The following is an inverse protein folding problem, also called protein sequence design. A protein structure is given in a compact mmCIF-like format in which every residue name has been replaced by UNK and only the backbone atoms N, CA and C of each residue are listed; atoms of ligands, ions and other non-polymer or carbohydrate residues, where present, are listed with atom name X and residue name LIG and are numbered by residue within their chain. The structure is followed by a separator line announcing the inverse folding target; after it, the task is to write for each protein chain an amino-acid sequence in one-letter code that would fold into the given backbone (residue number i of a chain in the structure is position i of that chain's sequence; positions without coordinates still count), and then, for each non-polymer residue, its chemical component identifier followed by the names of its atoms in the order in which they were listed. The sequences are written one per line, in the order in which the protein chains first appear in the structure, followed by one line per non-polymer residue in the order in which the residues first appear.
data_IF_965303300877
#
_entry.id   IF_965303300877
#
_cell.length_a   1.000
_cell.length_b   1.000
_cell.length_c   1.000
_cell.angle_alpha   90.00
_cell.angle_beta   90.00
_cell.angle_gamma   90.00
#
_symmetry.space_group_name_H-M   'P 1'
#
loop_
_entity.id
_entity.type
_entity.pdbx_description
1 polymer ?
#
# COMPACT_ATOMS: atom_id res chain seq x y z
N UNK A 1 -41.71 -85.08 -48.70
CA UNK A 1 -40.48 -85.46 -47.88
C UNK A 1 -41.72 -84.24 -46.49
N UNK A 2 -42.80 -84.35 -46.11
CA UNK A 2 -42.78 -85.20 -45.11
C UNK A 2 -43.93 -84.32 -44.06
N UNK A 3 -44.95 -83.67 -44.79
CA UNK A 3 -46.24 -84.30 -44.02
C UNK A 3 -45.96 -83.88 -42.44
N UNK A 4 -46.77 -82.91 -41.55
CA UNK A 4 -47.62 -83.33 -40.41
C UNK A 4 -48.39 -81.98 -40.40
N UNK A 5 -49.10 -81.82 -41.70
CA UNK A 5 -50.65 -81.07 -41.67
C UNK A 5 -51.77 -82.04 -41.51
N UNK A 6 -52.26 -82.03 -40.09
CA UNK A 6 -53.69 -81.97 -39.72
C UNK A 6 -53.18 -82.62 -38.16
N UNK A 7 -54.02 -81.33 -37.40
CA UNK A 7 -54.63 -81.70 -36.34
C UNK A 7 -54.92 -80.36 -35.61
N UNK A 8 -56.14 -79.55 -36.83
CA UNK A 8 -57.72 -79.49 -36.23
C UNK A 8 -57.61 -78.66 -34.93
N UNK A 9 -57.76 -77.09 -35.56
CA UNK A 9 -58.88 -76.04 -35.27
C UNK A 9 -59.96 -76.61 -34.42
N UNK A 10 -59.61 -76.09 -33.03
CA UNK A 10 -60.23 -76.69 -31.83
C UNK A 10 -62.11 -75.37 -31.76
N UNK A 11 -62.17 -74.96 -32.91
CA UNK A 11 -63.46 -74.29 -33.07
C UNK A 11 -64.97 -75.34 -33.34
N UNK A 12 -64.96 -76.25 -33.43
CA UNK A 12 -66.24 -77.62 -33.74
C UNK A 12 -65.90 -78.39 -33.16
N UNK A 13 -65.64 -78.32 -31.34
CA UNK A 13 -65.89 -79.32 -31.07
C UNK A 13 -67.55 -79.19 -30.28
N UNK A 14 -68.91 -79.93 -30.87
CA UNK A 14 -70.12 -79.41 -30.33
C UNK A 14 -69.78 -80.43 -28.59
N UNK A 15 -70.66 -79.57 -27.81
CA UNK A 15 -71.09 -80.54 -26.18
C UNK A 15 -71.18 -81.66 -26.17
N UNK A 16 -71.82 -82.13 -27.29
CA UNK A 16 -72.66 -83.07 -27.30
C UNK A 16 -71.30 -84.81 -27.60
N UNK A 17 -70.08 -83.80 -27.85
CA UNK A 17 -68.79 -85.08 -28.22
C UNK A 17 -68.03 -85.48 -27.05
N UNK A 18 -68.59 -84.93 -25.94
CA UNK A 18 -67.59 -85.40 -25.13
C UNK A 18 -68.10 -86.12 -23.58
N UNK A 19 -67.41 -87.64 -23.82
CA UNK A 19 -68.16 -88.36 -22.55
C UNK A 19 -68.53 -87.64 -21.33
N UNK A 20 -69.22 -87.70 -20.30
CA UNK A 20 -69.74 -87.03 -19.53
C UNK A 20 -68.80 -86.22 -18.38
N UNK A 21 -68.25 -87.58 -18.16
CA UNK A 21 -66.79 -87.04 -16.94
C UNK A 21 -66.14 -85.68 -17.42
N UNK A 22 -65.95 -85.65 -19.31
CA UNK A 22 -64.62 -84.57 -19.18
C UNK A 22 -65.65 -83.10 -19.15
N UNK A 23 -66.96 -83.14 -19.44
CA UNK A 23 -67.64 -82.19 -18.89
C UNK A 23 -67.70 -81.60 -17.41
N UNK A 24 -67.94 -82.54 -17.05
CA UNK A 24 -67.97 -82.50 -15.23
C UNK A 24 -66.62 -81.95 -14.98
N UNK A 25 -65.78 -82.01 -15.82
CA UNK A 25 -63.79 -81.29 -15.13
C UNK A 25 -63.71 -79.88 -15.85
N UNK A 26 -64.52 -79.98 -17.29
CA UNK A 26 -64.39 -78.69 -17.81
C UNK A 26 -65.91 -77.14 -17.13
N UNK A 27 -66.26 -78.00 -16.46
CA UNK A 27 -67.45 -77.23 -15.93
C UNK A 27 -66.99 -76.88 -14.42
N UNK A 28 -66.31 -77.37 -13.76
CA UNK A 28 -64.93 -77.77 -12.86
C UNK A 28 -64.10 -76.74 -12.95
N UNK A 29 -63.68 -76.59 -14.20
CA UNK A 29 -62.42 -75.67 -14.22
C UNK A 29 -62.65 -74.34 -14.70
N UNK A 30 -64.16 -74.07 -15.28
CA UNK A 30 -64.48 -72.53 -15.31
C UNK A 30 -65.26 -72.35 -14.04
N UNK A 31 -65.85 -73.20 -13.36
CA UNK A 31 -66.33 -72.44 -12.13
C UNK A 31 -64.71 -72.06 -10.89
N UNK A 32 -64.15 -72.58 -11.08
CA UNK A 32 -62.21 -71.94 -10.47
C UNK A 32 -62.00 -70.80 -10.80
N UNK A 33 -62.18 -70.86 -12.52
CA UNK A 33 -61.76 -69.86 -13.13
C UNK A 33 -62.47 -68.42 -12.34
N UNK A 34 -63.90 -68.50 -12.94
CA UNK A 34 -64.50 -67.60 -12.63
C UNK A 34 -64.67 -67.20 -10.76
N UNK A 35 -64.51 -68.23 -10.11
CA UNK A 35 -63.96 -67.66 -8.91
C UNK A 35 -63.23 -66.87 -8.07
N UNK A 36 -61.86 -67.37 -9.23
CA UNK A 36 -60.43 -66.63 -9.41
C UNK A 36 -60.80 -65.59 -9.74
N UNK A 37 -61.78 -65.12 -10.92
CA UNK A 37 -61.68 -63.61 -11.46
C UNK A 37 -62.48 -62.78 -10.54
N UNK A 38 -63.15 -63.42 -9.11
CA UNK A 38 -64.32 -62.39 -8.94
C UNK A 38 -63.20 -62.27 -7.34
N UNK A 39 -62.60 -63.05 -7.34
CA UNK A 39 -61.74 -62.73 -5.71
C UNK A 39 -60.45 -61.70 -6.39
N UNK A 40 -59.78 -61.77 -7.33
CA UNK A 40 -59.19 -60.92 -7.88
C UNK A 40 -59.57 -59.30 -8.53
N UNK A 41 -60.91 -59.57 -8.68
CA UNK A 41 -61.58 -58.32 -8.85
C UNK A 41 -62.14 -57.61 -7.47
N UNK A 42 -62.42 -58.39 -6.55
CA UNK A 42 -62.55 -58.00 -5.01
C UNK A 42 -61.22 -57.52 -4.34
N UNK A 43 -60.04 -58.04 -4.85
CA UNK A 43 -58.82 -57.67 -4.94
C UNK A 43 -58.49 -56.25 -4.99
N UNK A 44 -58.40 -56.12 -6.34
CA UNK A 44 -58.11 -55.00 -7.11
C UNK A 44 -59.69 -53.20 -6.35
N UNK A 45 -60.36 -53.80 -6.21
CA UNK A 45 -61.38 -53.13 -5.70
C UNK A 45 -61.18 -52.52 -4.17
N UNK A 46 -60.27 -53.60 -3.59
CA UNK A 46 -60.12 -53.24 -2.18
C UNK A 46 -58.80 -52.72 -2.31
N UNK A 47 -57.34 -52.51 -3.01
CA UNK A 47 -56.61 -52.35 -3.35
C UNK A 47 -56.60 -50.80 -4.09
N UNK A 48 -57.79 -50.43 -4.62
CA UNK A 48 -57.88 -48.95 -4.77
C UNK A 48 -59.18 -48.54 -3.61
N UNK A 49 -59.25 -48.87 -3.26
CA UNK A 49 -60.14 -48.42 -1.58
C UNK A 49 -58.70 -47.55 -0.70
N UNK A 50 -58.19 -48.57 -0.65
CA UNK A 50 -56.42 -48.27 -0.08
C UNK A 50 -55.86 -47.29 -0.33
N UNK A 51 -55.72 -47.11 -1.94
CA UNK A 51 -54.91 -46.22 -2.44
C UNK A 51 -55.57 -44.64 -2.31
N UNK A 52 -56.93 -45.16 -2.16
CA UNK A 52 -57.79 -43.12 -1.88
C UNK A 52 -57.40 -43.47 -0.05
N UNK A 53 -57.56 -44.13 0.67
CA UNK A 53 -56.85 -43.78 2.25
C UNK A 53 -55.65 -43.36 2.36
N UNK A 54 -54.74 -43.84 1.44
CA UNK A 54 -53.77 -43.25 1.75
C UNK A 54 -53.56 -42.29 1.12
N UNK A 55 -53.80 -41.47 0.14
CA UNK A 55 -54.59 -40.48 -0.73
C UNK A 55 -54.94 -39.11 -0.02
N UNK A 56 -55.95 -39.93 0.80
CA UNK A 56 -56.50 -39.27 1.83
C UNK A 56 -55.53 -38.66 3.06
N UNK A 57 -54.98 -39.40 3.94
CA UNK A 57 -53.86 -39.17 5.05
C UNK A 57 -53.03 -38.51 4.55
N UNK A 58 -52.64 -38.45 3.22
CA UNK A 58 -51.16 -37.49 2.46
C UNK A 58 -51.88 -36.54 2.39
N UNK A 59 -52.80 -35.91 2.13
CA UNK A 59 -53.41 -34.78 2.67
C UNK A 59 -54.48 -33.90 3.46
N UNK A 60 -54.31 -35.05 4.35
CA UNK A 60 -54.81 -34.32 5.64
C UNK A 60 -53.32 -34.15 6.81
N UNK A 61 -52.02 -35.14 5.82
CA UNK A 61 -50.95 -34.39 7.16
C UNK A 61 -49.98 -33.39 6.61
N UNK A 62 -50.42 -33.37 5.46
CA UNK A 62 -49.67 -31.78 4.32
C UNK A 62 -50.84 -31.20 3.79
N UNK A 63 -51.14 -30.28 5.08
CA UNK A 63 -51.84 -28.77 3.89
C UNK A 63 -50.82 -28.04 3.33
N UNK A 64 -50.90 -27.79 1.69
CA UNK A 64 -50.45 -27.80 0.64
C UNK A 64 -49.59 -26.25 1.30
N UNK A 65 -48.47 -26.03 0.76
CA UNK A 65 -47.82 -25.30 1.28
C UNK A 65 -47.88 -23.87 1.35
N UNK A 66 -49.17 -23.53 0.83
CA UNK A 66 -49.90 -21.86 1.02
C UNK A 66 -50.89 -21.85 2.42
N UNK A 67 -51.58 -23.21 2.21
CA UNK A 67 -52.12 -22.97 3.86
C UNK A 67 -51.12 -22.50 5.02
N UNK A 68 -50.58 -23.53 4.94
CA UNK A 68 -48.96 -23.62 6.06
C UNK A 68 -48.85 -22.00 5.91
N UNK A 69 -47.89 -21.75 4.92
CA UNK A 69 -47.83 -20.35 4.78
C UNK A 69 -48.53 -19.47 5.23
N UNK A 70 -50.07 -19.23 4.89
CA UNK A 70 -50.71 -18.19 5.57
C UNK A 70 -50.72 -18.39 6.95
N UNK A 71 -51.48 -19.92 7.30
CA UNK A 71 -51.06 -19.63 8.82
C UNK A 71 -49.68 -19.12 9.41
N UNK A 72 -48.68 -19.66 9.19
CA UNK A 72 -47.48 -19.14 9.51
C UNK A 72 -47.12 -16.99 9.67
N UNK A 73 -47.88 -16.54 8.80
CA UNK A 73 -48.08 -15.73 8.12
C UNK A 73 -48.83 -14.91 9.12
N UNK A 74 -49.70 -15.41 9.17
CA UNK A 74 -50.65 -14.84 10.36
C UNK A 74 -50.33 -14.93 11.93
N UNK A 75 -49.95 -15.52 12.35
CA UNK A 75 -48.94 -15.89 13.32
C UNK A 75 -47.84 -14.67 13.70
N UNK A 76 -46.91 -15.02 12.70
CA UNK A 76 -45.67 -13.92 11.81
C UNK A 76 -46.28 -12.34 11.95
N UNK A 77 -47.43 -12.17 11.38
CA UNK A 77 -47.61 -10.68 11.25
C UNK A 77 -48.33 -10.25 12.85
N UNK A 78 -49.25 -11.16 13.78
CA UNK A 78 -49.19 -10.93 15.14
C UNK A 78 -48.03 -10.61 15.99
N UNK A 79 -47.08 -11.41 16.02
CA UNK A 79 -45.39 -11.40 16.72
C UNK A 79 -45.24 -10.30 16.18
N UNK A 80 -44.76 -10.29 14.85
CA UNK A 80 -44.68 -8.19 14.41
C UNK A 80 -45.73 -7.48 14.31
N UNK A 81 -47.01 -7.59 15.34
CA UNK A 81 -47.65 -6.14 15.63
C UNK A 81 -46.88 -5.98 17.04
N UNK A 82 -46.46 -7.31 18.10
CA UNK A 82 -46.52 -7.30 19.34
C UNK A 82 -44.73 -6.58 19.48
N UNK A 83 -44.29 -7.03 18.38
CA UNK A 83 -42.63 -6.07 18.52
C UNK A 83 -42.79 -4.62 18.03
N UNK A 84 -43.65 -4.19 17.28
CA UNK A 84 -43.52 -2.99 16.95
C UNK A 84 -44.41 -2.23 18.01
N UNK A 85 -45.45 -2.69 18.88
CA UNK A 85 -45.89 -2.14 20.06
C UNK A 85 -45.13 -1.68 20.92
N UNK A 86 -43.87 -3.15 21.07
CA UNK A 86 -42.81 -2.89 22.62
C UNK A 86 -41.43 -1.81 21.43
N UNK A 87 -41.56 -1.96 20.21
CA UNK A 87 -40.27 -1.18 19.90
C UNK A 87 -41.18 0.69 19.90
N UNK A 88 -42.12 0.77 19.96
CA UNK A 88 -42.77 1.97 20.03
C UNK A 88 -42.77 2.53 21.71
N UNK A 89 -43.01 2.16 22.30
CA UNK A 89 -42.64 2.23 23.71
C UNK A 89 -41.35 2.33 24.00
N UNK A 90 -40.34 1.67 23.41
CA UNK A 90 -38.90 1.89 23.56
C UNK A 90 -38.62 3.23 22.61
N UNK A 91 -38.54 3.11 21.63
CA UNK A 91 -38.98 4.67 20.70
C UNK A 91 -39.40 6.00 21.83
N UNK A 92 -40.21 5.92 22.33
CA UNK A 92 -40.84 6.99 23.22
C UNK A 92 -39.93 7.58 24.54
N UNK A 93 -39.18 6.87 24.53
CA UNK A 93 -38.01 6.80 25.47
C UNK A 93 -36.86 7.39 24.87
N UNK A 94 -36.22 7.57 23.49
CA UNK A 94 -34.84 7.73 22.70
C UNK A 94 -35.35 9.04 22.49
N UNK A 95 -34.66 9.72 22.86
CA UNK A 95 -33.74 11.79 22.41
C UNK A 95 -34.13 11.25 20.75
N UNK A 96 -35.13 12.41 20.11
CA UNK A 96 -35.23 12.65 18.72
C UNK A 96 -33.82 12.90 17.86
N UNK A 97 -33.32 12.11 16.83
CA UNK A 97 -32.16 11.93 16.13
C UNK A 97 -31.62 13.84 16.05
N UNK A 98 -32.02 14.86 15.96
CA UNK A 98 -31.63 15.99 16.24
C UNK A 98 -31.61 16.56 17.80
N UNK A 99 -31.97 15.62 18.70
CA UNK A 99 -31.65 15.86 20.06
C UNK A 99 -29.95 15.33 20.40
N UNK A 100 -30.42 14.39 19.62
CA UNK A 100 -29.23 13.63 19.87
C UNK A 100 -27.90 14.32 18.96
N UNK A 101 -27.95 14.62 17.75
CA UNK A 101 -27.02 15.65 17.76
C UNK A 101 -26.90 16.79 18.27
N UNK A 102 -28.19 17.56 18.55
CA UNK A 102 -28.17 19.38 19.49
C UNK A 102 -26.96 18.63 20.66
N UNK A 103 -27.28 17.48 21.33
CA UNK A 103 -26.32 17.26 22.19
C UNK A 103 -24.92 17.15 21.84
N UNK A 104 -24.53 16.36 20.83
CA UNK A 104 -23.43 16.52 20.48
C UNK A 104 -22.28 17.43 20.08
N UNK A 105 -23.20 18.45 19.09
CA UNK A 105 -23.00 19.61 18.97
C UNK A 105 -22.50 20.35 20.32
N UNK A 106 -23.29 20.30 21.08
CA UNK A 106 -23.13 21.17 22.76
C UNK A 106 -21.64 20.49 23.12
N UNK A 107 -21.66 19.55 23.12
CA UNK A 107 -20.34 18.19 23.47
C UNK A 107 -18.96 19.29 22.96
N UNK A 108 -19.13 19.23 21.61
CA UNK A 108 -18.16 19.89 20.78
C UNK A 108 -18.12 21.30 20.90
N UNK A 109 -18.79 22.19 20.71
CA UNK A 109 -18.91 23.36 21.54
C UNK A 109 -18.01 23.45 22.80
N UNK A 110 -18.45 22.93 23.85
CA UNK A 110 -17.70 22.64 25.46
C UNK A 110 -16.25 22.29 25.22
N UNK A 111 -15.97 21.39 24.46
CA UNK A 111 -14.45 20.83 24.09
C UNK A 111 -14.21 21.69 23.49
N UNK A 112 -14.21 22.59 22.50
CA UNK A 112 -13.40 23.28 21.74
C UNK A 112 -13.52 24.69 22.73
N UNK A 113 -13.85 25.21 22.87
CA UNK A 113 -14.02 26.37 24.07
C UNK A 113 -12.95 25.66 25.14
N UNK A 114 -12.76 24.61 26.27
CA UNK A 114 -11.87 24.11 26.91
C UNK A 114 -10.75 24.35 26.00
N UNK A 115 -10.40 23.51 25.21
CA UNK A 115 -8.93 23.90 24.29
C UNK A 115 -8.49 25.06 24.03
N UNK A 116 -9.41 26.33 23.64
CA UNK A 116 -8.61 27.64 23.65
C UNK A 116 -8.30 27.91 25.01
N UNK A 117 -9.24 28.06 25.69
CA UNK A 117 -9.04 28.58 27.18
C UNK A 117 -7.76 28.21 27.76
N UNK A 118 -7.36 26.90 27.51
CA UNK A 118 -5.97 26.02 27.41
C UNK A 118 -5.08 26.87 26.93
N UNK A 119 -5.22 27.23 25.08
CA UNK A 119 -4.12 27.45 24.96
C UNK A 119 -3.42 29.30 25.23
N UNK A 120 -5.25 29.87 25.51
CA UNK A 120 -4.92 30.85 25.66
C UNK A 120 -4.23 31.49 26.90
N UNK A 121 -4.18 30.43 27.82
CA UNK A 121 -3.63 30.73 29.70
C UNK A 121 -1.95 30.11 29.26
N UNK A 122 -1.37 29.70 28.13
CA UNK A 122 -0.20 29.72 27.63
C UNK A 122 0.49 30.26 27.09
N UNK A 123 -0.11 31.07 26.49
CA UNK A 123 0.58 32.18 25.41
C UNK A 123 0.06 33.60 26.53
N UNK A 124 0.18 34.13 27.47
CA UNK A 124 0.09 35.00 28.74
C UNK A 124 1.86 34.52 29.56
N UNK A 125 2.55 35.14 29.06
CA UNK A 125 3.79 35.19 30.03
C UNK A 125 4.97 34.64 29.27
N UNK A 126 5.62 34.38 27.95
CA UNK A 126 6.65 33.61 28.04
C UNK A 126 7.37 34.72 26.80
N UNK A 127 8.84 34.69 26.45
CA UNK A 127 9.90 35.34 26.05
C UNK A 127 9.77 34.17 24.61
N UNK A 128 10.29 34.80 23.65
CA UNK A 128 10.73 34.53 22.45
C UNK A 128 11.44 33.23 22.05
N UNK A 129 12.32 33.16 22.84
CA UNK A 129 13.26 31.95 22.82
C UNK A 129 12.86 30.30 23.55
N UNK A 130 11.94 30.64 24.62
CA UNK A 130 11.28 30.00 25.53
C UNK A 130 10.25 29.59 24.20
N UNK A 131 9.35 30.44 23.72
CA UNK A 131 8.38 30.01 22.27
C UNK A 131 9.00 29.06 20.83
N UNK A 132 9.93 29.36 20.81
CA UNK A 132 10.95 28.65 19.52
C UNK A 132 11.73 26.99 20.07
N UNK A 133 11.81 27.10 21.69
CA UNK A 133 12.28 25.82 22.51
C UNK A 133 11.37 25.31 22.22
N UNK A 134 9.92 25.44 22.55
CA UNK A 134 8.60 24.83 22.90
C UNK A 134 8.16 24.37 21.52
N UNK A 135 8.42 25.36 20.38
CA UNK A 135 7.69 24.51 19.18
C UNK A 135 8.17 23.60 18.06
N UNK A 136 9.77 23.59 18.64
CA UNK A 136 10.75 22.50 18.39
C UNK A 136 9.92 20.79 19.40
N UNK A 137 10.13 21.11 20.65
CA UNK A 137 9.42 20.04 21.31
C UNK A 137 8.37 20.01 22.33
N UNK A 138 7.56 21.22 21.71
CA UNK A 138 5.83 20.57 22.14
C UNK A 138 5.07 19.83 21.79
N UNK A 139 5.47 19.29 20.32
CA UNK A 139 4.86 17.91 20.12
C UNK A 139 5.24 16.80 20.62
N UNK A 140 6.69 16.83 21.37
CA UNK A 140 6.96 15.33 22.01
C UNK A 140 6.34 15.82 23.56
N UNK A 141 6.37 16.67 24.13
CA UNK A 141 5.48 16.57 25.93
C UNK A 141 4.65 16.62 25.77
N UNK A 142 3.76 17.30 24.52
CA UNK A 142 2.45 17.15 24.65
C UNK A 142 1.50 15.32 24.31
N UNK A 143 2.14 15.03 23.52
CA UNK A 143 1.96 13.50 23.30
C UNK A 143 2.06 12.43 24.54
N UNK A 144 3.44 12.95 25.57
CA UNK A 144 3.39 12.06 26.58
C UNK A 144 2.30 12.58 27.67
N UNK A 145 2.06 13.75 27.85
CA UNK A 145 0.54 14.10 28.75
C UNK A 145 -0.89 13.79 28.03
N UNK A 146 -1.18 14.04 26.94
CA UNK A 146 -1.96 13.51 26.07
C UNK A 146 -2.14 11.75 26.14
N UNK A 147 -1.49 10.90 26.12
CA UNK A 147 -1.04 9.84 26.24
C UNK A 147 -1.18 9.20 27.79
N UNK A 148 -1.15 9.96 28.50
CA UNK A 148 -1.31 9.46 29.74
C UNK A 148 -2.76 9.50 30.12
N UNK A 149 -3.09 10.53 29.80
CA UNK A 149 -5.14 11.22 29.88
C UNK A 149 -5.36 9.90 29.24
N UNK A 150 -5.12 10.00 27.89
CA UNK A 150 -6.38 8.64 27.12
C UNK A 150 -5.89 7.13 27.71
N UNK A 151 -4.80 7.08 28.14
CA UNK A 151 -4.38 5.48 29.40
C UNK A 151 -5.55 5.60 30.44
N UNK A 152 -5.56 6.92 31.38
CA UNK A 152 -6.39 7.05 32.41
C UNK A 152 -8.08 6.99 31.67
N UNK A 153 -8.59 7.79 30.96
CA UNK A 153 -9.83 7.29 30.16
C UNK A 153 -10.44 5.95 29.73
N UNK A 154 -9.36 5.54 29.52
CA UNK A 154 -9.51 4.00 28.66
C UNK A 154 -9.64 3.03 29.86
N UNK A 155 -8.35 3.56 30.85
CA UNK A 155 -8.57 2.16 31.91
C UNK A 155 -10.70 2.86 33.07
N UNK A 156 -11.11 3.79 33.17
CA UNK A 156 -12.34 4.35 33.50
C UNK A 156 -12.86 3.40 32.66
N UNK A 157 -13.17 3.72 31.10
CA UNK A 157 -14.14 2.96 30.33
C UNK A 157 -14.21 1.48 30.46
N UNK A 158 -13.03 0.77 30.46
CA UNK A 158 -13.08 -0.50 30.58
C UNK A 158 -13.21 -0.97 31.95
N UNK A 159 -13.70 -0.20 33.30
CA UNK A 159 -13.96 -0.39 34.07
C UNK A 159 -15.89 -0.32 34.12
N UNK A 160 -16.16 0.74 33.36
CA UNK A 160 -17.63 0.88 33.48
C UNK A 160 -18.04 -0.10 32.17
N UNK A 161 -17.21 -1.02 31.25
CA UNK A 161 -17.55 -1.66 30.26
C UNK A 161 -16.91 -2.63 29.80
N UNK A 162 -17.37 -3.45 31.02
CA UNK A 162 -16.47 -4.76 30.69
C UNK A 162 -16.29 -5.58 29.35
N UNK A 163 -15.50 -5.60 28.51
CA UNK A 163 -15.46 -6.10 26.93
C UNK A 163 -15.48 -7.46 27.19
N UNK A 164 -17.13 -8.07 26.33
CA UNK A 164 -16.85 -9.03 26.23
C UNK A 164 -15.74 -10.64 25.72
N UNK A 165 -15.55 -11.21 26.29
CA UNK A 165 -14.34 -12.24 26.09
C UNK A 165 -14.43 -12.83 24.21
N UNK A 166 -13.45 -12.84 23.55
CA UNK A 166 -13.42 -12.82 21.98
C UNK A 166 -14.46 -13.88 21.83
N UNK A 167 -14.42 -15.20 22.66
CA UNK A 167 -15.47 -15.93 22.38
C UNK A 167 -16.81 -15.58 22.29
N UNK A 168 -17.20 -14.44 23.59
CA UNK A 168 -18.62 -14.34 23.44
C UNK A 168 -19.01 -12.79 22.77
N UNK A 169 -17.83 -12.51 22.12
CA UNK A 169 -17.77 -11.37 20.55
C UNK A 169 -18.33 -12.28 19.32
N UNK A 170 -17.87 -12.81 19.35
CA UNK A 170 -18.13 -14.28 17.97
C UNK A 170 -19.01 -14.89 18.47
N UNK A 171 -19.35 -15.60 19.14
CA UNK A 171 -21.00 -15.93 19.72
C UNK A 171 -21.97 -15.06 19.49
N UNK A 172 -22.23 -13.76 20.00
CA UNK A 172 -23.23 -12.98 19.81
C UNK A 172 -22.82 -12.33 18.20
N UNK A 173 -21.90 -12.44 17.47
CA UNK A 173 -21.66 -11.96 16.17
C UNK A 173 -22.56 -13.27 15.07
N UNK A 174 -22.04 -14.68 15.69
CA UNK A 174 -22.84 -15.59 15.09
C UNK A 174 -23.98 -15.67 15.47
N UNK A 175 -25.06 -15.27 16.21
CA UNK A 175 -26.57 -15.53 16.62
C UNK A 175 -26.52 -14.02 15.96
N UNK A 176 -25.95 -13.01 15.48
CA UNK A 176 -26.76 -12.19 15.01
C UNK A 176 -26.71 -12.54 13.25
N UNK A 177 -25.75 -13.43 12.93
CA UNK A 177 -25.72 -13.93 11.34
C UNK A 177 -26.39 -14.76 10.99
N UNK A 178 -27.28 -15.73 12.02
CA UNK A 178 -28.01 -16.38 11.53
C UNK A 178 -29.76 -16.22 11.31
N UNK A 179 -29.64 -14.77 11.48
CA UNK A 179 -31.44 -15.06 11.44
C UNK A 179 -31.88 -13.75 11.16
N UNK A 180 -31.42 -13.98 9.20
CA UNK A 180 -31.77 -12.75 8.27
C UNK A 180 -32.16 -13.22 6.93
N UNK A 181 -32.92 -13.36 6.15
CA UNK A 181 -32.86 -12.42 5.01
C UNK A 181 -32.21 -11.52 4.63
N UNK A 182 -31.60 -10.19 4.86
CA UNK A 182 -30.75 -9.56 5.06
C UNK A 182 -29.68 -9.89 4.30
N UNK A 183 -29.44 -11.12 5.50
CA UNK A 183 -28.26 -11.49 4.88
C UNK A 183 -27.97 -11.97 3.64
N UNK A 184 -28.77 -12.95 3.52
CA UNK A 184 -29.26 -13.29 1.89
C UNK A 184 -29.07 -12.01 0.56
N UNK A 185 -29.55 -10.65 1.08
CA UNK A 185 -29.64 -9.88 0.67
C UNK A 185 -28.11 -9.08 0.41
N UNK A 186 -27.59 -9.06 1.55
CA UNK A 186 -26.28 -8.49 1.33
C UNK A 186 -25.19 -9.41 0.78
N UNK A 187 -25.57 -11.17 0.90
CA UNK A 187 -24.13 -11.86 0.24
C UNK A 187 -25.18 -11.52 -1.32
N UNK A 188 -26.32 -10.95 -1.84
CA UNK A 188 -26.25 -10.96 -3.34
C UNK A 188 -25.72 -9.17 -3.33
N UNK A 189 -25.79 -8.70 -2.08
CA UNK A 189 -25.34 -7.36 -2.73
C UNK A 189 -23.60 -7.60 -2.66
N UNK A 190 -22.79 -8.15 -1.66
CA UNK A 190 -21.41 -8.71 -1.80
C UNK A 190 -21.50 -9.35 -3.33
N UNK A 191 -22.09 -10.26 -4.10
CA UNK A 191 -22.01 -10.80 -4.90
C UNK A 191 -22.29 -9.60 -6.09
N UNK A 192 -23.32 -8.83 -6.21
CA UNK A 192 -23.13 -7.92 -7.13
C UNK A 192 -21.56 -6.74 -6.99
N UNK A 193 -21.50 -6.76 -6.08
CA UNK A 193 -20.60 -5.91 -5.52
C UNK A 193 -19.25 -7.05 -5.91
N UNK A 194 -19.00 -8.11 -5.76
CA UNK A 194 -17.83 -8.75 -6.18
C UNK A 194 -17.41 -8.80 -7.89
N UNK A 195 -18.98 -8.87 -8.16
CA UNK A 195 -19.17 -9.25 -10.15
C UNK A 195 -19.13 -7.73 -10.19
N UNK A 196 -19.51 -6.45 -9.62
CA UNK A 196 -19.02 -4.73 -10.46
C UNK A 196 -17.99 -4.46 -9.82
N UNK A 197 -17.33 -5.51 -9.21
CA UNK A 197 -15.53 -5.09 -8.80
C UNK A 197 -14.79 -5.91 -9.94
N UNK A 198 -15.15 -7.37 -10.66
CA UNK A 198 -14.82 -7.82 -11.65
C UNK A 198 -15.16 -7.36 -12.59
N UNK A 199 -16.14 -6.45 -12.84
CA UNK A 199 -16.09 -5.70 -14.42
C UNK A 199 -15.74 -4.58 -13.98
N UNK A 200 -15.33 -3.83 -13.25
CA UNK A 200 -14.38 -2.45 -12.99
C UNK A 200 -12.96 -3.30 -12.93
N UNK A 201 -12.19 -4.64 -12.67
CA UNK A 201 -11.23 -4.58 -12.79
C UNK A 201 -11.37 -5.64 -14.49
N UNK A 202 -11.97 -5.84 -15.34
CA UNK A 202 -12.10 -5.77 -16.53
C UNK A 202 -12.15 -4.41 -17.05
N UNK A 203 -12.92 -3.32 -16.59
CA UNK A 203 -12.62 -2.31 -17.37
C UNK A 203 -11.22 -1.43 -16.90
N UNK A 204 -10.62 -1.81 -15.72
CA UNK A 204 -9.29 -1.49 -15.50
C UNK A 204 -8.57 -2.16 -16.03
N UNK A 205 -8.46 -3.41 -16.65
CA UNK A 205 -7.53 -4.48 -17.38
C UNK A 205 -7.62 -3.41 -18.53
N UNK A 206 -9.04 -3.25 -19.62
CA UNK A 206 -8.81 -2.49 -20.82
C UNK A 206 -8.64 -1.43 -20.46
N UNK A 207 -8.44 -0.41 -19.45
CA UNK A 207 -7.73 0.74 -19.25
C UNK A 207 -6.29 0.31 -19.14
N UNK A 208 -5.95 -0.45 -18.55
CA UNK A 208 -4.13 -0.52 -18.43
C UNK A 208 -3.89 -1.33 -19.98
N UNK A 209 -4.97 -2.09 -20.99
CA UNK A 209 -4.48 -2.25 -22.14
C UNK A 209 -4.48 -1.03 -23.00
N UNK A 210 -5.56 -0.04 -22.79
CA UNK A 210 -5.29 1.16 -23.58
C UNK A 210 -4.09 1.93 -22.93
N UNK A 211 -4.02 2.26 -21.79
CA UNK A 211 -2.93 3.04 -21.49
C UNK A 211 -1.72 2.54 -21.76
N UNK A 212 -0.85 1.30 -22.06
CA UNK A 212 0.13 0.48 -22.74
C UNK A 212 0.12 0.32 -23.82
N UNK A 213 -1.18 0.41 -25.01
CA UNK A 213 -1.13 1.51 -26.14
C UNK A 213 -0.35 2.24 -26.13
N UNK A 214 -1.34 3.19 -25.31
CA UNK A 214 -0.72 4.98 -25.63
C UNK A 214 0.16 5.00 -25.40
N UNK A 215 0.93 4.55 -24.42
CA UNK A 215 2.68 4.52 -23.44
C UNK A 215 2.94 4.04 -24.71
N UNK A 216 2.76 2.60 -25.73
CA UNK A 216 3.51 2.48 -26.68
C UNK A 216 3.94 3.17 -27.54
N UNK A 217 2.91 3.73 -27.78
CA UNK A 217 2.28 4.81 -29.05
C UNK A 217 3.33 5.79 -28.77
N UNK A 218 3.05 6.49 -27.52
CA UNK A 218 3.75 8.00 -27.03
C UNK A 218 5.41 7.70 -27.32
N UNK A 219 5.63 6.31 -26.75
CA UNK A 219 7.11 6.33 -26.86
C UNK A 219 7.43 5.75 -28.68
N UNK A 220 6.82 5.26 -29.27
CA UNK A 220 7.17 5.32 -31.07
C UNK A 220 7.03 6.89 -31.52
N UNK A 221 6.50 7.73 -30.92
CA UNK A 221 6.46 8.92 -31.46
C UNK A 221 7.36 9.82 -30.98
N UNK A 222 8.01 10.02 -29.40
CA UNK A 222 9.11 9.97 -29.09
C UNK A 222 10.27 10.44 -30.34
N UNK A 223 11.09 11.65 -30.26
CA UNK A 223 12.04 11.82 -31.34
C UNK A 223 13.14 11.45 -30.88
N UNK A 224 13.69 9.85 -31.05
CA UNK A 224 14.36 9.25 -30.45
C UNK A 224 15.57 9.72 -31.42
N UNK A 225 16.76 9.74 -31.03
CA UNK A 225 18.05 10.03 -31.90
C UNK A 225 19.65 9.76 -31.24
N UNK A 226 19.16 8.05 -31.12
CA UNK A 226 20.13 6.91 -31.01
C UNK A 226 21.87 7.65 -30.72
N UNK A 227 22.03 8.16 -31.87
CA UNK A 227 24.00 8.75 -32.28
C UNK A 227 23.72 10.17 -31.08
N UNK A 228 22.43 10.93 -31.02
CA UNK A 228 22.89 12.15 -30.35
C UNK A 228 22.02 11.69 -28.76
N UNK A 229 21.57 11.01 -28.20
CA UNK A 229 21.19 10.30 -27.14
C UNK A 229 22.56 9.71 -26.45
N UNK A 230 22.96 9.00 -27.16
CA UNK A 230 24.58 8.61 -27.02
C UNK A 230 25.41 9.70 -26.43
N UNK A 231 25.95 10.49 -27.18
CA UNK A 231 26.32 11.67 -27.50
C UNK A 231 26.18 12.60 -25.80
N UNK A 232 24.89 12.58 -26.14
CA UNK A 232 24.44 13.19 -24.47
C UNK A 232 24.73 12.41 -22.98
N UNK A 233 24.79 11.02 -23.47
CA UNK A 233 24.94 10.24 -21.81
C UNK A 233 26.38 10.34 -21.93
N UNK A 234 27.09 10.45 -22.61
CA UNK A 234 28.63 10.72 -22.76
C UNK A 234 29.21 11.51 -22.16
N UNK A 235 28.28 12.91 -22.82
CA UNK A 235 29.05 14.09 -22.41
C UNK A 235 28.64 14.62 -21.03
N UNK A 236 27.41 14.45 -20.09
CA UNK A 236 26.50 14.02 -18.90
C UNK A 236 27.50 13.28 -18.19
N UNK A 237 28.06 12.05 -18.68
CA UNK A 237 28.79 11.54 -18.07
C UNK A 237 29.98 11.97 -17.62
N UNK A 238 31.02 12.76 -18.57
CA UNK A 238 32.14 12.97 -18.22
C UNK A 238 32.26 14.26 -17.67
N UNK A 239 31.20 15.59 -17.77
CA UNK A 239 31.05 16.40 -16.89
C UNK A 239 30.80 15.70 -15.43
N UNK A 240 30.00 14.41 -14.92
CA UNK A 240 29.52 14.10 -13.88
C UNK A 240 30.26 13.82 -13.23
N UNK A 241 31.50 12.88 -13.72
CA UNK A 241 32.80 12.74 -13.14
C UNK A 241 33.99 13.48 -12.92
N UNK A 242 34.28 14.25 -14.25
CA UNK A 242 34.94 15.83 -13.79
C UNK A 242 34.14 16.61 -12.43
N UNK A 243 33.34 16.91 -12.42
CA UNK A 243 32.86 17.93 -11.21
C UNK A 243 32.63 17.17 -9.93
N UNK A 244 32.81 15.49 -9.82
CA UNK A 244 33.23 14.79 -8.84
C UNK A 244 33.99 14.89 -8.38
N UNK A 245 35.20 15.01 -9.18
CA UNK A 245 36.51 14.39 -8.88
C UNK A 245 37.08 15.97 -8.78
N UNK A 246 36.25 16.75 -9.15
CA UNK A 246 37.30 18.39 -8.95
C UNK A 246 36.54 18.72 -7.43
N UNK A 247 35.69 18.42 -6.86
CA UNK A 247 35.06 18.49 -5.45
C UNK A 247 35.56 17.87 -4.75
N UNK A 248 35.81 16.30 -4.95
CA UNK A 248 36.87 15.56 -4.13
C UNK A 248 37.77 15.86 -3.82
N UNK A 249 38.84 15.98 -4.85
CA UNK A 249 40.34 17.06 -5.38
C UNK A 249 40.32 17.85 -4.21
N UNK A 250 39.07 19.07 -4.12
CA UNK A 250 39.74 20.18 -3.20
C UNK A 250 38.75 20.03 -1.81
N UNK A 251 37.83 18.68 -1.52
CA UNK A 251 37.66 18.06 0.03
C UNK A 251 39.53 18.28 0.34
N UNK A 252 39.90 16.95 0.16
CA UNK A 252 41.37 16.56 0.15
C UNK A 252 41.74 17.30 0.41
N UNK A 253 42.78 18.52 -0.72
CA UNK A 253 43.26 19.36 -0.69
C UNK A 253 43.53 20.52 0.61
N UNK A 254 41.89 20.63 0.88
CA UNK A 254 41.55 21.27 1.94
C UNK A 254 42.27 21.05 3.39
N UNK A 255 41.78 19.76 3.62
CA UNK A 255 42.09 18.39 4.89
C UNK A 255 44.03 18.65 4.69
N UNK A 256 44.42 18.44 3.36
CA UNK A 256 45.78 18.10 3.44
C UNK A 256 46.75 19.50 3.71
N UNK A 257 45.92 20.80 3.53
CA UNK A 257 46.64 21.84 3.43
C UNK A 257 46.35 22.29 5.23
N UNK A 258 45.45 21.85 5.96
CA UNK A 258 45.07 22.32 7.04
C UNK A 258 45.99 21.19 8.71
N UNK A 259 45.73 19.95 8.02
CA UNK A 259 47.18 18.91 8.38
C UNK A 259 48.71 19.44 8.58
N UNK A 260 48.86 20.13 7.04
CA UNK A 260 50.27 20.75 7.14
C UNK A 260 50.34 21.94 7.74
N UNK A 261 49.47 22.78 8.56
CA UNK A 261 49.58 23.79 9.03
C UNK A 261 49.73 23.69 10.50
N UNK A 262 49.06 22.31 10.68
CA UNK A 262 49.52 21.78 12.05
C UNK A 262 50.42 20.84 12.34
N UNK A 263 51.26 20.98 10.94
CA UNK A 263 52.57 20.08 11.27
C UNK A 263 52.25 18.10 11.04
N UNK A 264 51.57 18.34 10.95
CA UNK A 264 50.81 16.05 10.99
C UNK A 264 51.35 16.32 9.56
N UNK A 265 52.00 15.01 9.51
CA UNK A 265 52.59 14.38 8.19
C UNK A 265 51.54 13.57 7.31
N UNK A 266 51.11 14.15 6.31
CA UNK A 266 50.13 13.21 5.46
C UNK A 266 50.64 13.27 4.05
N UNK A 267 49.93 11.74 3.33
CA UNK A 267 50.42 11.32 2.20
C UNK A 267 49.35 10.87 1.37
N UNK A 268 49.34 11.84 0.22
CA UNK A 268 47.77 10.87 -0.86
C UNK A 268 48.14 9.73 -0.82
N UNK A 269 47.16 8.75 -0.63
CA UNK A 269 47.13 7.11 -0.94
C UNK A 269 46.11 6.93 -1.52
N UNK A 270 45.56 6.34 -2.06
CA UNK A 270 44.56 5.89 -2.58
C UNK A 270 43.33 7.34 -3.21
N UNK A 271 43.61 8.02 -3.42
CA UNK A 271 43.04 8.74 -3.70
C UNK A 271 42.06 9.76 -2.60
N UNK A 272 42.63 9.49 -1.25
CA UNK A 272 42.10 10.08 0.30
C UNK A 272 43.79 10.79 0.94
N UNK A 273 43.60 11.85 1.65
CA UNK A 273 44.86 12.14 2.27
C UNK A 273 44.95 11.03 3.33
N UNK A 274 45.74 10.68 3.79
CA UNK A 274 46.04 9.53 5.19
C UNK A 274 47.33 10.04 5.85
N UNK A 275 46.92 9.66 6.71
CA UNK A 275 47.63 10.64 8.21
C UNK A 275 48.60 9.51 8.59
N UNK A 276 49.61 9.80 8.54
CA UNK A 276 51.09 8.69 9.01
C UNK A 276 51.52 8.61 10.07
N UNK A 277 50.73 9.33 11.04
CA UNK A 277 50.90 9.31 12.93
C UNK A 277 49.76 8.31 13.17
N UNK A 278 50.48 7.72 14.54
CA UNK A 278 49.55 6.87 15.44
C UNK A 278 48.54 7.79 15.81
N UNK A 279 47.07 7.00 16.02
CA UNK A 279 46.38 8.05 16.97
C UNK A 279 46.53 8.30 17.92
N UNK A 280 47.61 8.11 18.90
CA UNK A 280 47.43 8.57 20.63
C UNK A 280 48.73 9.66 20.47
N UNK A 281 48.91 10.30 18.98
CA UNK A 281 49.99 11.17 18.67
C UNK A 281 49.87 12.65 19.66
N UNK A 282 50.63 13.13 19.96
CA UNK A 282 50.06 14.19 20.66
C UNK A 282 49.72 15.55 19.35
N UNK A 283 49.97 15.35 18.68
CA UNK A 283 49.62 16.01 17.79
C UNK A 283 47.97 16.19 17.16
N UNK A 284 47.63 15.41 17.70
CA UNK A 284 45.50 15.21 17.36
C UNK A 284 45.59 15.83 19.06
N UNK A 285 45.50 16.91 18.55
CA UNK A 285 44.76 18.09 19.77
C UNK A 285 43.75 18.15 19.06
N UNK A 286 42.45 18.72 20.31
CA UNK A 286 41.22 18.75 20.31
C UNK A 286 41.29 19.86 18.63
N UNK A 287 41.92 20.91 18.39
CA UNK A 287 41.87 22.03 17.29
C UNK A 287 42.18 21.43 16.49
N UNK A 288 43.46 20.51 16.37
CA UNK A 288 43.70 20.11 14.84
C UNK A 288 42.72 19.05 14.30
N UNK A 289 42.14 18.06 15.30
CA UNK A 289 41.28 17.17 14.58
C UNK A 289 40.05 18.07 14.19
N UNK A 290 39.34 18.92 14.97
CA UNK A 290 38.25 19.88 14.62
C UNK A 290 38.35 20.39 13.05
N UNK A 291 39.60 20.97 13.04
CA UNK A 291 39.64 22.09 12.07
C UNK A 291 40.60 20.91 10.58
N UNK A 292 41.07 20.14 10.65
CA UNK A 292 41.17 19.06 9.69
C UNK A 292 39.70 18.42 9.23
N UNK A 293 39.13 17.51 10.18
CA UNK A 293 38.02 16.81 9.87
C UNK A 293 36.87 18.10 8.74
N UNK A 294 36.77 19.03 9.49
CA UNK A 294 35.35 19.82 9.27
C UNK A 294 35.99 20.88 8.35
N UNK A 295 37.20 21.60 7.60
CA UNK A 295 37.65 21.85 6.76
C UNK A 295 37.02 21.78 5.24
N UNK A 296 37.42 20.26 5.12
CA UNK A 296 36.68 19.67 3.88
C UNK A 296 34.93 20.39 3.77
N UNK A 297 34.23 20.14 4.58
CA UNK A 297 32.62 20.27 4.07
C UNK A 297 32.72 21.75 3.63
N UNK A 298 32.95 22.49 4.80
CA UNK A 298 33.08 24.39 5.03
C UNK A 298 33.22 24.49 3.48
N UNK A 299 34.30 24.23 3.31
CA UNK A 299 35.17 24.96 1.92
C UNK A 299 33.84 24.35 0.72
N UNK A 300 33.33 23.01 1.11
CA UNK A 300 33.13 22.34 -0.39
C UNK A 300 31.29 23.14 -0.17
N UNK A 301 31.14 23.67 0.46
CA UNK A 301 29.57 24.45 1.34
C UNK A 301 29.93 25.56 0.52
N UNK A 302 30.95 26.61 0.54
CA UNK A 302 31.05 27.61 0.27
C UNK A 302 31.45 27.85 -1.86
N UNK A 303 31.97 26.56 -2.13
CA UNK A 303 32.03 26.39 -3.76
C UNK A 303 31.19 25.88 -4.13
N UNK A 304 30.43 25.30 -3.67
CA UNK A 304 28.42 25.01 -3.73
C UNK A 304 27.79 26.04 -3.81
N UNK A 305 27.51 26.85 -2.76
CA UNK A 305 27.55 28.46 -3.06
C UNK A 305 27.72 29.38 -3.85
N UNK A 306 28.93 29.65 -4.31
CA UNK A 306 29.82 30.24 -5.11
C UNK A 306 28.89 29.60 -6.41
N UNK A 307 29.01 28.17 -7.13
CA UNK A 307 28.99 27.57 -8.04
C UNK A 307 27.03 28.14 -8.50
N UNK A 308 26.44 27.59 -7.28
CA UNK A 308 25.04 28.08 -7.16
C UNK A 308 24.57 29.14 -7.91
N UNK A 309 25.44 30.30 -7.49
CA UNK A 309 25.13 31.72 -8.09
C UNK A 309 25.63 31.78 -8.75
N UNK A 310 26.62 31.34 -9.79
CA UNK A 310 27.45 31.56 -10.87
C UNK A 310 26.37 30.92 -11.94
N UNK A 311 25.64 29.79 -11.33
CA UNK A 311 25.06 29.33 -12.49
C UNK A 311 23.63 29.51 -12.71
N UNK A 312 22.89 30.51 -11.50
CA UNK A 312 21.86 31.41 -11.82
C UNK A 312 21.74 32.52 -12.51
N UNK A 313 23.31 33.03 -12.28
CA UNK A 313 23.35 34.20 -13.18
C UNK A 313 23.85 34.04 -14.96
N UNK A 314 23.80 32.77 -15.40
CA UNK A 314 24.34 32.04 -16.69
C UNK A 314 22.72 32.56 -17.33
N UNK A 315 23.32 33.39 -18.78
CA UNK A 315 22.08 34.05 -19.26
C UNK A 315 21.19 32.41 -20.16
N UNK A 316 22.11 31.86 -21.00
CA UNK A 316 21.82 30.21 -21.70
C UNK A 316 21.89 29.60 -20.52
N UNK A 317 21.20 28.74 -19.89
CA UNK A 317 20.67 28.04 -18.97
C UNK A 317 21.00 26.35 -19.53
N UNK A 318 21.10 26.34 -20.45
CA UNK A 318 21.48 25.17 -21.52
C UNK A 318 22.72 24.52 -22.00
N UNK A 319 23.50 25.67 -21.57
CA UNK A 319 24.52 25.52 -21.97
C UNK A 319 25.53 24.81 -21.40
N UNK A 320 26.53 24.03 -22.25
CA UNK A 320 27.42 23.16 -21.39
C UNK A 320 28.09 23.86 -19.85
N UNK A 321 28.26 25.17 -19.74
CA UNK A 321 28.98 25.71 -19.14
C UNK A 321 28.35 25.65 -17.82
N UNK A 322 26.50 26.24 -18.10
CA UNK A 322 25.79 26.08 -17.07
C UNK A 322 25.43 24.77 -16.47
N UNK A 323 25.72 23.94 -17.22
CA UNK A 323 25.59 22.06 -16.85
C UNK A 323 26.71 21.43 -15.96
N UNK A 324 27.89 22.28 -16.21
CA UNK A 324 29.21 21.86 -15.52
C UNK A 324 28.91 22.53 -14.04
N UNK A 325 28.57 23.83 -14.06
CA UNK A 325 28.45 24.26 -12.77
C UNK A 325 27.52 23.94 -12.02
N UNK A 326 26.38 23.42 -12.33
CA UNK A 326 25.05 22.72 -11.99
C UNK A 326 25.74 21.11 -11.04
N UNK A 327 26.34 20.62 -11.76
CA UNK A 327 26.98 19.45 -11.45
C UNK A 327 28.24 19.91 -10.39
N UNK A 328 28.94 20.72 -10.43
CA UNK A 328 29.78 20.91 -9.38
C UNK A 328 29.56 21.24 -8.01
N UNK A 329 28.34 22.41 -8.14
CA UNK A 329 27.93 22.47 -7.10
C UNK A 329 26.80 21.71 -6.62
N UNK A 330 26.05 20.98 -7.02
CA UNK A 330 25.35 19.77 -6.64
C UNK A 330 26.65 18.64 -5.99
N UNK A 331 27.33 18.34 -6.53
CA UNK A 331 28.21 17.59 -5.95
C UNK A 331 29.19 18.08 -4.53
N UNK A 332 29.18 19.46 -4.66
CA UNK A 332 29.52 19.88 -3.75
C UNK A 332 28.50 19.77 -1.87
N UNK A 333 27.27 20.32 -2.40
CA UNK A 333 26.58 19.63 -1.68
C UNK A 333 26.27 17.86 -1.10
N UNK A 334 26.35 17.20 -2.17
CA UNK A 334 26.45 16.06 -2.11
C UNK A 334 27.43 15.70 -0.66
N UNK A 335 28.34 16.06 -1.12
CA UNK A 335 29.82 15.64 -0.52
C UNK A 335 30.02 16.25 0.94
N UNK A 336 29.48 17.56 1.19
CA UNK A 336 29.18 18.09 2.63
C UNK A 336 27.47 17.33 3.23
N UNK A 337 26.87 16.87 2.58
CA UNK A 337 25.72 16.31 3.53
C UNK A 337 26.13 14.72 3.38
N UNK A 338 26.86 14.08 2.53
CA UNK A 338 27.20 12.82 2.51
C UNK A 338 28.07 12.26 3.48
N UNK A 339 29.14 13.34 3.44
CA UNK A 339 30.07 13.07 4.72
C UNK A 339 29.50 13.54 6.29
N UNK A 340 28.67 14.04 6.43
CA UNK A 340 27.71 14.46 7.31
C UNK A 340 27.36 12.92 7.68
N UNK A 341 26.10 12.42 7.02
CA UNK A 341 25.73 10.68 6.58
C UNK A 341 26.69 9.92 7.20
N UNK A 342 27.70 9.95 6.81
CA UNK A 342 28.73 8.87 6.67
C UNK A 342 29.77 8.93 8.26
N UNK A 343 29.74 10.14 8.20
CA UNK A 343 30.34 10.56 9.62
C UNK A 343 29.60 10.00 10.59
N UNK A 344 28.13 9.74 11.08
CA UNK A 344 27.28 9.18 11.84
C UNK A 344 27.31 7.98 11.97
N UNK A 345 27.44 7.70 10.48
CA UNK A 345 27.43 5.37 10.67
C UNK A 345 28.67 4.97 10.64
N UNK A 346 29.73 5.79 10.43
CA UNK A 346 31.09 5.27 10.48
C UNK A 346 32.26 5.57 11.61
N UNK A 347 31.81 6.52 12.46
CA UNK A 347 32.84 7.21 13.31
C UNK A 347 33.78 7.83 12.76
N UNK A 348 34.16 7.80 11.63
CA UNK A 348 35.09 8.35 11.02
C UNK A 348 34.95 10.10 10.06
N UNK A 349 35.49 10.73 9.43
CA UNK A 349 36.01 11.70 9.04
C UNK A 349 34.83 12.88 9.51
N UNK A 350 33.91 13.23 9.22
CA UNK A 350 33.66 14.50 10.09
C UNK A 350 33.09 13.93 11.95
N UNK A 351 33.16 12.16 11.66
CA UNK A 351 32.55 11.79 12.60
C UNK A 351 33.28 12.11 13.98
N UNK A 352 34.78 12.09 13.90
CA UNK A 352 35.69 12.89 14.67
C UNK A 352 35.52 13.61 15.09
N UNK A 353 34.65 14.93 14.45
CA UNK A 353 33.96 15.82 14.70
C UNK A 353 33.28 15.56 15.64
N UNK A 354 32.44 14.93 15.62
CA UNK A 354 31.11 14.69 16.71
C UNK A 354 31.47 13.99 17.83
N UNK A 355 32.54 13.55 17.44
CA UNK A 355 32.75 12.55 19.09
C UNK A 355 33.84 13.05 19.72
N UNK A 356 35.07 14.22 18.79
CA UNK A 356 35.78 15.29 19.96
C UNK A 356 34.94 16.13 20.69
N UNK A 357 33.87 16.84 19.38
CA UNK A 357 32.92 17.88 20.19
C UNK A 357 31.99 17.35 21.83
N UNK A 358 32.31 15.58 21.81
CA UNK A 358 31.60 15.38 22.65
C UNK A 358 29.60 15.60 22.50
N UNK A 359 29.37 15.69 21.67
CA UNK A 359 27.87 16.03 20.84
C UNK A 359 27.11 14.62 20.96
N UNK A 360 26.01 14.58 21.80
CA UNK A 360 25.40 13.88 22.33
C UNK A 360 24.51 13.33 21.00
N UNK A 361 24.66 11.72 21.11
CA UNK A 361 23.86 11.10 20.71
C UNK A 361 22.39 12.07 19.82
N UNK A 362 21.51 12.75 20.61
CA UNK A 362 20.41 13.37 20.90
C UNK A 362 20.73 14.90 19.38
N UNK A 363 21.63 15.47 19.09
CA UNK A 363 22.03 16.02 18.80
C UNK A 363 22.55 15.43 16.89
N UNK A 364 23.22 14.35 16.84
CA UNK A 364 24.15 13.54 15.89
C UNK A 364 22.57 13.00 15.33
N UNK A 365 21.61 12.62 15.67
CA UNK A 365 20.79 11.68 15.06
C UNK A 365 19.66 13.02 14.35
N UNK A 366 19.19 13.93 14.74
CA UNK A 366 18.67 15.05 14.45
C UNK A 366 19.59 16.04 13.10
N UNK A 367 21.14 15.65 12.85
CA UNK A 367 21.93 16.27 12.56
C UNK A 367 22.15 15.61 11.03
N UNK A 368 22.00 14.21 11.40
CA UNK A 368 22.14 13.20 9.87
C UNK A 368 20.22 13.22 9.48
N UNK A 369 19.57 13.61 10.17
CA UNK A 369 18.23 13.16 9.32
C UNK A 369 18.28 14.48 8.59
N UNK A 370 18.44 16.24 9.31
CA UNK A 370 18.52 17.17 8.35
C UNK A 370 19.63 16.73 6.74
N UNK A 371 20.66 16.01 6.95
CA UNK A 371 21.85 16.33 6.09
C UNK A 371 20.79 14.86 4.71
N UNK A 372 19.97 13.93 5.07
CA UNK A 372 19.47 13.34 4.45
C UNK A 372 17.94 14.01 3.75
N UNK A 373 17.43 15.05 4.65
CA UNK A 373 16.39 16.26 4.40
C UNK A 373 16.94 16.81 3.64
N UNK A 374 18.24 17.55 3.18
CA UNK A 374 18.59 18.41 2.88
C UNK A 374 18.90 17.54 1.53
N UNK A 375 19.50 16.65 1.52
CA UNK A 375 20.04 15.83 0.10
C UNK A 375 18.50 15.90 -0.78
N UNK A 376 17.49 15.46 -0.33
CA UNK A 376 16.07 15.18 -0.37
C UNK A 376 15.89 17.06 -1.19
N UNK A 377 16.00 17.53 -0.85
CA UNK A 377 15.68 19.05 -0.99
C UNK A 377 16.67 19.48 -2.66
N UNK A 378 17.65 19.34 -2.23
CA UNK A 378 18.31 19.14 -3.38
C UNK A 378 18.36 18.49 -4.71
N UNK A 379 18.32 17.25 -4.25
CA UNK A 379 17.84 16.35 -6.02
C UNK A 379 16.19 16.97 -6.35
N UNK A 380 15.59 17.84 -5.08
CA UNK A 380 14.18 18.03 -5.95
C UNK A 380 14.29 18.99 -6.44
N UNK A 381 15.28 20.49 -6.16
CA UNK A 381 15.02 21.41 -7.04
C UNK A 381 16.19 21.22 -8.32
N UNK A 382 17.21 19.84 -8.24
CA UNK A 382 17.77 19.46 -9.29
C UNK A 382 16.63 19.09 -10.38
N UNK A 383 15.76 18.32 -10.00
CA UNK A 383 15.56 17.44 -11.25
C UNK A 383 14.65 18.38 -12.12
N UNK A 384 14.16 19.70 -11.43
CA UNK A 384 13.30 20.61 -12.17
C UNK A 384 14.08 21.44 -13.56
N UNK A 385 15.53 21.73 -12.43
CA UNK A 385 16.94 22.34 -13.50
C UNK A 385 17.30 21.56 -14.76
N UNK A 386 17.07 20.09 -14.30
CA UNK A 386 17.50 19.30 -15.22
C UNK A 386 16.72 19.43 -16.67
N UNK A 387 15.81 19.38 -16.18
CA UNK A 387 14.48 19.73 -17.60
C UNK A 387 14.93 20.32 -18.75
N UNK A 388 15.96 21.65 -18.65
CA UNK A 388 16.00 22.71 -18.80
C UNK A 388 17.02 22.38 -20.09
N UNK A 389 17.72 21.26 -19.92
CA UNK A 389 19.02 20.83 -20.86
C UNK A 389 18.47 19.51 -21.38
N UNK A 390 16.93 19.88 -22.15
CA UNK A 390 16.65 19.15 -22.74
C UNK A 390 16.61 19.53 -24.20
N UNK A 391 16.99 18.80 -25.50
CA UNK A 391 16.79 19.00 -26.62
C UNK A 391 15.83 19.74 -27.69
N UNK A 392 14.50 18.47 -27.24
CA UNK A 392 13.07 19.35 -27.30
C UNK A 392 12.02 19.39 -26.21
N UNK A 393 11.03 20.17 -26.57
CA UNK A 393 9.70 20.45 -26.19
C UNK A 393 8.82 20.08 -25.85
N UNK A 394 9.04 18.73 -26.51
CA UNK A 394 7.67 17.38 -26.67
C UNK A 394 8.41 16.72 -24.99
N UNK A 395 9.60 16.93 -24.93
CA UNK A 395 9.29 16.03 -23.32
C UNK A 395 8.95 16.95 -22.20
N UNK A 396 8.72 18.20 -22.16
CA UNK A 396 7.29 18.84 -21.05
C UNK A 396 6.39 18.35 -21.07
N UNK A 397 5.74 18.01 -22.16
CA UNK A 397 4.53 17.90 -22.45
C UNK A 397 3.72 16.84 -21.33
N UNK A 398 4.65 15.87 -21.91
CA UNK A 398 4.53 14.33 -21.07
C UNK A 398 5.18 13.82 -20.16
N UNK A 399 4.24 13.05 -18.99
CA UNK A 399 5.05 12.39 -17.66
C UNK A 399 5.86 11.08 -17.90
N UNK A 400 5.64 10.39 -19.43
CA UNK A 400 6.34 9.18 -19.75
C UNK A 400 7.70 10.13 -20.40
N UNK A 401 7.53 11.24 -21.39
CA UNK A 401 8.57 11.73 -21.77
C UNK A 401 9.59 12.69 -21.12
N UNK A 402 9.16 13.21 -19.78
CA UNK A 402 10.14 13.79 -18.82
C UNK A 402 10.40 11.88 -18.32
N UNK A 403 9.96 11.25 -17.72
CA UNK A 403 10.66 10.15 -17.29
C UNK A 403 11.59 9.71 -17.84
N UNK A 404 11.28 9.33 -19.38
CA UNK A 404 12.57 8.83 -20.26
C UNK A 404 13.55 9.69 -20.14
N UNK A 405 13.42 11.09 -20.73
CA UNK A 405 14.85 12.25 -20.53
C UNK A 405 15.20 11.87 -19.34
N UNK A 406 14.98 12.08 -18.21
CA UNK A 406 15.36 11.75 -16.85
C UNK A 406 16.49 10.38 -16.74
N UNK A 407 15.89 9.33 -17.11
CA UNK A 407 15.75 7.93 -17.00
C UNK A 407 17.43 7.82 -17.92
N UNK A 408 17.57 8.33 -19.10
CA UNK A 408 18.66 8.11 -20.69
C UNK A 408 19.67 9.34 -19.69
N UNK A 409 19.26 10.61 -19.86
CA UNK A 409 19.98 11.64 -19.53
C UNK A 409 20.73 12.55 -18.43
N UNK A 410 20.08 11.47 -17.09
CA UNK A 410 19.85 12.17 -15.94
C UNK A 410 20.77 10.76 -14.62
N UNK A 411 19.88 9.91 -15.08
CA UNK A 411 20.39 8.28 -14.43
C UNK A 411 21.57 7.72 -14.94
N UNK A 412 21.24 7.46 -16.23
CA UNK A 412 22.38 6.40 -16.89
C UNK A 412 23.62 7.14 -16.49
N UNK A 413 24.17 8.31 -16.80
CA UNK A 413 25.23 8.66 -16.50
C UNK A 413 25.78 9.05 -15.49
N UNK A 414 24.93 8.88 -14.71
CA UNK A 414 25.33 8.79 -13.08
C UNK A 414 25.80 7.69 -12.82
N UNK A 415 24.89 6.43 -12.81
CA UNK A 415 25.20 5.47 -12.75
C UNK A 415 26.68 4.93 -13.38
N UNK A 416 26.55 5.31 -14.90
CA UNK A 416 27.86 4.98 -15.36
C UNK A 416 29.53 5.67 -14.55
N UNK A 417 28.91 7.26 -14.04
CA UNK A 417 29.52 7.87 -13.75
C UNK A 417 30.43 7.79 -11.98
N UNK A 418 29.21 6.89 -11.51
CA UNK A 418 29.68 6.33 -10.30
C UNK A 418 30.68 4.91 -10.68
N UNK A 419 30.17 4.00 -11.45
CA UNK A 419 31.18 2.95 -12.04
C UNK A 419 32.14 3.57 -12.58
N UNK A 420 32.50 4.89 -12.71
CA UNK A 420 33.58 5.17 -13.54
C UNK A 420 34.52 5.76 -12.65
N UNK A 421 34.29 6.44 -11.52
CA UNK A 421 34.53 6.96 -10.11
C UNK A 421 35.24 5.59 -9.15
N UNK A 422 34.30 4.62 -9.27
CA UNK A 422 34.49 2.96 -8.39
C UNK A 422 35.69 2.40 -9.24
N UNK A 423 35.89 2.61 -10.38
CA UNK A 423 37.07 1.27 -11.32
C UNK A 423 38.45 3.01 -11.11
N UNK A 424 38.36 4.06 -10.90
CA UNK A 424 39.59 4.83 -10.87
C UNK A 424 40.24 4.94 -9.49
N UNK A 425 39.84 4.19 -8.95
CA UNK A 425 39.97 3.53 -7.21
C UNK A 425 40.06 5.00 -6.42
N UNK A 426 38.86 5.58 -6.31
CA UNK A 426 38.56 6.72 -5.72
C UNK A 426 37.66 6.11 -4.25
N UNK A 427 37.69 4.54 -4.31
CA UNK A 427 36.88 3.75 -3.75
C UNK A 427 37.78 2.38 -3.20
N UNK A 428 38.67 2.71 -2.16
CA UNK A 428 39.31 1.38 -1.98
C UNK A 428 38.39 0.57 -0.64
N UNK A 429 37.28 0.34 -1.29
CA UNK A 429 36.40 -0.30 -0.14
C UNK A 429 36.36 0.44 1.22
N UNK A 430 36.27 1.70 1.50
CA UNK A 430 36.15 2.35 2.87
C UNK A 430 34.51 3.00 2.97
N UNK A 431 33.99 2.35 3.69
CA UNK A 431 32.75 2.10 3.88
C UNK A 431 31.92 3.74 4.29
N UNK A 432 33.02 4.59 4.71
CA UNK A 432 32.73 6.39 4.70
C UNK A 432 32.14 6.56 2.93
N UNK A 433 33.07 6.52 2.07
CA UNK A 433 33.10 6.70 1.02
C UNK A 433 31.85 5.81 0.51
N UNK A 434 31.95 4.49 0.33
CA UNK A 434 30.60 3.88 0.04
C UNK A 434 29.29 4.69 0.29
N UNK A 435 29.05 5.38 1.68
CA UNK A 435 28.06 5.96 2.20
C UNK A 435 28.00 7.12 1.67
N UNK A 436 28.92 7.68 1.40
CA UNK A 436 29.11 8.87 0.26
C UNK A 436 28.57 9.13 -1.12
N UNK A 437 28.35 7.84 -2.25
CA UNK A 437 28.47 7.45 -2.94
C UNK A 437 26.73 6.85 -2.80
N UNK A 438 26.12 6.28 -1.76
CA UNK A 438 25.32 6.03 -1.43
C UNK A 438 24.05 7.25 -1.32
N UNK A 439 24.93 8.69 -0.76
CA UNK A 439 24.32 9.67 -0.49
C UNK A 439 23.64 10.41 -1.95
N UNK A 440 24.45 9.77 -3.14
CA UNK A 440 24.15 10.42 -4.54
C UNK A 440 22.75 9.83 -4.88
N UNK A 441 22.62 8.36 -4.47
CA UNK A 441 21.57 7.61 -4.50
C UNK A 441 20.19 8.21 -4.19
N UNK A 442 20.30 8.64 -2.41
CA UNK A 442 19.43 9.70 -1.73
C UNK A 442 19.05 10.99 -2.01
N UNK A 443 20.15 11.54 -2.63
CA UNK A 443 19.38 12.45 -3.58
C UNK A 443 19.07 12.30 -4.93
N UNK A 444 18.77 11.33 -5.43
CA UNK A 444 18.37 10.89 -6.62
C UNK A 444 16.49 10.73 -6.49
N UNK A 445 16.21 9.79 -5.65
CA UNK A 445 15.27 9.58 -4.67
C UNK A 445 13.74 11.10 -5.15
N UNK A 446 13.99 12.03 -5.01
CA UNK A 446 12.71 12.79 -5.30
C UNK A 446 12.73 13.33 -6.83
N UNK A 447 13.90 12.97 -7.22
CA UNK A 447 13.63 13.39 -8.94
C UNK A 447 12.84 12.48 -9.68
N UNK A 448 12.83 10.87 -9.09
CA UNK A 448 11.99 10.19 -9.67
C UNK A 448 10.06 10.56 -9.59
N UNK A 449 10.10 11.48 -8.54
CA UNK A 449 8.93 12.36 -8.66
C UNK A 449 7.85 12.28 -10.01
N UNK A 450 6.31 10.87 -10.02
CA UNK A 450 5.77 11.15 -11.39
C UNK A 450 5.02 12.78 -11.42
N UNK A 451 5.05 13.75 -10.30
CA UNK A 451 4.31 14.66 -10.58
C UNK A 451 4.65 15.56 -11.95
N UNK A 452 3.90 16.00 -13.07
CA UNK A 452 4.24 16.42 -13.96
C UNK A 452 4.73 17.66 -13.55
N UNK A 453 6.11 18.43 -13.20
CA UNK A 453 6.35 19.33 -13.44
C UNK A 453 6.19 20.34 -14.16
N UNK A 454 4.85 21.25 -14.50
CA UNK A 454 4.83 22.51 -15.10
C UNK A 454 5.72 23.30 -13.91
N UNK A 455 6.64 23.86 -16.10
CA UNK A 455 7.64 25.00 -15.50
C UNK A 455 6.99 25.96 -15.90
#
# INVERSE_FOLDING_TARGET
MNDLSSLSDPKKLNIKDFPPERKRRKEGWWKRFRRRQKQQAKFNKAERALKRLEKERHKRNNPGFFAKIVFDLKTYNQEQKELRLERAKLRKHQPGFFKRLKLDFQEYRIESKWKNRQALKRRAGRGFWLALFLFFLGPLLDFRDEWRAEREEKKKWKARYPQPNIFQRLWLEYLESRDTDKQRKQLDKKVRMSLSYAVEEEKRIYSLRQEVENMKKVWRDLPWSFSRDIQNVIAMTVIFVFAFSFNFGIFQLAKFLVAAAYGIPSVWREGQTAFTIPDPSPLWTYSSVLSVYSVGPFVLLLIGSVFQRLQKNQVDQSSVKSLLFLWIYVHAYILVFGTFLAGYFTDRGFGYVMGWLYIPWIIEVPLALLSVVMLWVIGYKIGRKFLIFRHSNQFIDGVLAQLYFKFVNFYVPIIFGLGILFLIGFNDNDFTQNVVYLSVLTMLTPTLRFIPEKI
#
